data_IF_191729293492
#
_entry.id   IF_191729293492
#
_cell.length_a   1.000
_cell.length_b   1.000
_cell.length_c   1.000
_cell.angle_alpha   90.00
_cell.angle_beta   90.00
_cell.angle_gamma   90.00
#
_symmetry.space_group_name_H-M   'P 1'
#
loop_
_entity.id
_entity.type
_entity.pdbx_description
1 polymer ?
#
# COMPACT_ATOMS: atom_id res chain seq x y z
N UNK A 1 -15.76 2.85 -30.59
CA UNK A 1 -14.64 2.88 -29.86
C UNK A 1 -14.13 4.02 -28.74
N UNK A 2 -15.05 4.34 -27.80
CA UNK A 2 -14.71 5.32 -27.11
C UNK A 2 -13.33 5.16 -26.20
N UNK A 3 -12.16 5.70 -26.10
CA UNK A 3 -11.40 5.97 -25.61
C UNK A 3 -11.64 7.05 -24.37
N UNK A 4 -12.11 6.11 -22.86
CA UNK A 4 -12.16 7.34 -22.32
C UNK A 4 -10.56 7.66 -21.26
N UNK A 5 -10.75 8.80 -21.04
CA UNK A 5 -9.33 9.25 -20.50
C UNK A 5 -8.98 8.70 -19.50
N UNK A 6 -7.40 7.99 -19.61
CA UNK A 6 -6.77 7.02 -18.49
C UNK A 6 -6.22 8.43 -17.64
N UNK A 7 -6.82 8.00 -16.52
CA UNK A 7 -6.42 9.02 -15.70
C UNK A 7 -5.12 8.53 -15.20
N UNK A 8 -3.93 9.50 -15.37
CA UNK A 8 -2.48 8.84 -14.90
C UNK A 8 -2.87 9.57 -13.43
N UNK A 9 -3.29 9.20 -12.37
CA UNK A 9 -3.08 9.51 -11.40
C UNK A 9 -2.78 8.29 -10.23
N UNK A 10 -1.82 8.33 -9.11
CA UNK A 10 -0.96 7.47 -8.75
C UNK A 10 -2.27 6.88 -8.04
N UNK A 11 -2.72 5.49 -7.87
CA UNK A 11 -3.41 4.66 -7.09
C UNK A 11 -4.07 4.97 -5.82
N UNK A 12 -5.07 5.81 -5.74
CA UNK A 12 -5.85 6.02 -4.70
C UNK A 12 -6.68 5.26 -4.16
N UNK A 13 -5.88 4.41 -3.18
CA UNK A 13 -6.70 3.90 -1.97
C UNK A 13 -7.95 4.35 -1.67
N UNK A 14 -9.26 3.96 -2.29
CA UNK A 14 -10.83 4.44 -1.60
C UNK A 14 -10.90 4.04 -0.29
N UNK A 15 -11.32 4.66 0.57
CA UNK A 15 -12.01 4.91 1.62
C UNK A 15 -12.61 3.45 1.66
N UNK A 16 -12.35 2.34 2.76
CA UNK A 16 -13.69 1.10 2.98
C UNK A 16 -14.54 1.99 4.00
N UNK A 17 -15.78 1.90 3.80
CA UNK A 17 -16.82 1.83 4.60
C UNK A 17 -16.54 1.94 6.00
N UNK A 18 -16.58 2.43 6.60
CA UNK A 18 -16.73 2.19 8.32
C UNK A 18 -15.86 1.77 9.30
N UNK A 19 -14.24 2.27 9.11
CA UNK A 19 -13.26 1.93 10.22
C UNK A 19 -12.67 3.55 10.77
N UNK A 20 -13.03 4.92 10.51
CA UNK A 20 -12.84 5.89 11.00
C UNK A 20 -13.00 6.45 13.15
N UNK A 21 -14.21 5.37 13.49
CA UNK A 21 -14.58 5.80 14.54
C UNK A 21 -13.85 4.83 15.35
N UNK A 22 -13.05 3.65 15.59
CA UNK A 22 -12.72 2.78 16.62
C UNK A 22 -11.53 3.82 17.17
N UNK A 23 -11.42 3.67 18.75
CA UNK A 23 -10.55 4.28 19.70
C UNK A 23 -9.27 4.16 19.42
N UNK A 24 -8.55 5.30 19.13
CA UNK A 24 -6.93 4.78 19.21
C UNK A 24 -6.21 4.01 19.97
N UNK A 25 -5.81 2.82 19.73
CA UNK A 25 -5.12 1.68 20.84
C UNK A 25 -3.63 2.68 20.16
N UNK A 26 -2.92 3.25 21.77
CA UNK A 26 -1.27 3.14 20.94
C UNK A 26 -0.37 1.70 21.30
N UNK A 27 -0.01 2.12 19.62
CA UNK A 27 0.65 1.04 18.91
C UNK A 27 2.49 0.87 19.61
N UNK A 28 2.72 2.18 20.46
CA UNK A 28 4.20 2.03 20.26
C UNK A 28 4.22 2.24 21.76
N UNK A 29 3.42 0.99 22.69
CA UNK A 29 3.89 0.46 24.10
C UNK A 29 4.85 -0.64 23.99
N UNK A 30 5.48 -1.09 25.17
CA UNK A 30 5.60 -1.89 25.83
C UNK A 30 6.92 -2.46 24.67
N UNK A 31 7.06 -3.69 24.29
CA UNK A 31 8.20 -4.20 23.82
C UNK A 31 8.40 -2.92 22.10
N UNK A 32 7.28 -2.88 21.60
CA UNK A 32 7.26 -1.95 20.52
C UNK A 32 7.75 -0.41 20.73
N UNK A 33 7.59 0.24 21.69
CA UNK A 33 8.79 1.41 22.34
C UNK A 33 9.83 1.38 22.71
N UNK A 34 10.46 0.06 22.90
CA UNK A 34 11.92 -0.37 23.50
C UNK A 34 12.25 -0.41 21.51
N UNK A 35 11.72 -1.24 20.97
CA UNK A 35 12.22 -1.37 19.59
C UNK A 35 12.53 0.19 18.88
N UNK A 36 11.17 0.81 19.20
CA UNK A 36 11.22 2.40 18.58
C UNK A 36 12.36 3.21 19.03
N UNK A 37 12.53 3.35 20.59
CA UNK A 37 13.60 3.86 20.62
C UNK A 37 15.11 3.32 20.17
N UNK A 38 15.25 2.01 20.27
CA UNK A 38 16.21 1.49 19.84
C UNK A 38 17.24 1.94 18.47
N UNK A 39 15.48 2.40 17.90
CA UNK A 39 15.56 2.66 16.32
C UNK A 39 15.90 4.12 16.20
N UNK A 40 15.36 4.86 17.01
CA UNK A 40 15.81 6.63 17.25
C UNK A 40 17.34 6.57 17.41
N UNK A 41 17.91 5.87 18.69
CA UNK A 41 19.34 5.24 18.65
C UNK A 41 20.36 5.51 17.73
N UNK A 42 19.76 5.22 16.36
CA UNK A 42 20.55 5.04 15.56
C UNK A 42 20.21 5.92 14.38
N UNK A 43 19.79 6.78 14.87
CA UNK A 43 20.26 8.20 14.09
C UNK A 43 20.12 9.53 14.50
N UNK A 44 20.72 10.23 13.90
CA UNK A 44 21.22 11.77 14.43
C UNK A 44 19.84 12.70 15.07
N UNK A 45 19.21 12.22 14.32
CA UNK A 45 17.70 13.43 15.04
C UNK A 45 16.82 12.23 14.87
N UNK A 46 15.58 12.54 15.46
CA UNK A 46 14.76 11.56 16.04
C UNK A 46 13.40 11.53 14.79
N UNK A 47 13.66 13.02 13.96
CA UNK A 47 13.06 12.59 12.44
C UNK A 47 13.28 11.84 11.56
N UNK A 48 14.65 11.86 11.66
CA UNK A 48 14.93 10.51 10.64
C UNK A 48 14.11 9.32 11.15
N UNK A 49 14.29 8.70 11.96
CA UNK A 49 13.35 7.70 11.88
C UNK A 49 11.53 7.50 12.23
N UNK A 50 11.40 8.43 11.28
CA UNK A 50 9.96 8.15 11.10
C UNK A 50 9.75 7.26 10.14
N UNK A 51 10.26 6.92 8.78
CA UNK A 51 10.03 5.90 8.21
C UNK A 51 10.00 4.83 8.77
N UNK A 52 11.27 4.17 9.44
CA UNK A 52 10.67 3.07 10.23
C UNK A 52 9.70 2.74 11.10
N UNK A 53 9.00 3.71 11.98
CA UNK A 53 8.44 4.23 12.66
C UNK A 53 6.68 3.96 11.99
N UNK A 54 6.61 4.40 10.70
CA UNK A 54 5.70 4.33 9.96
C UNK A 54 5.39 2.83 9.99
N UNK A 55 6.32 2.15 9.45
CA UNK A 55 6.45 0.79 8.94
C UNK A 55 5.66 0.29 10.43
N UNK A 56 6.87 0.26 11.39
CA UNK A 56 5.83 -0.50 13.10
C UNK A 56 4.31 0.21 13.04
N UNK A 57 4.10 1.17 12.76
CA UNK A 57 2.27 0.80 12.88
C UNK A 57 1.97 0.35 11.69
N UNK A 58 2.07 0.64 10.48
CA UNK A 58 1.62 -0.34 9.28
C UNK A 58 1.62 -1.60 9.75
N UNK A 59 2.51 -2.37 10.25
CA UNK A 59 3.06 -3.95 10.47
C UNK A 59 1.92 -4.41 11.74
N UNK A 60 1.63 -3.21 12.43
CA UNK A 60 0.57 -3.62 13.75
C UNK A 60 -0.22 -3.25 13.36
N UNK A 61 -1.26 -2.14 12.67
CA UNK A 61 -2.61 -2.44 11.98
C UNK A 61 -2.92 -2.17 10.91
N UNK A 62 -1.94 -2.67 10.11
CA UNK A 62 -2.22 -2.86 8.28
C UNK A 62 -2.54 -1.84 7.20
N UNK A 63 -2.78 -0.59 8.12
CA UNK A 63 -2.44 1.06 8.02
C UNK A 63 -2.52 1.49 8.64
N UNK A 64 -1.97 2.86 8.48
CA UNK A 64 -1.36 4.29 8.41
C UNK A 64 -2.33 5.08 9.15
N UNK A 65 -3.20 4.90 10.49
CA UNK A 65 -4.33 6.39 10.57
C UNK A 65 -3.91 6.97 10.99
N UNK A 66 -4.51 7.69 11.12
CA UNK A 66 -4.57 9.69 11.68
C UNK A 66 -4.18 9.58 12.79
N UNK A 67 -4.66 9.23 13.69
CA UNK A 67 -4.39 8.88 15.11
C UNK A 67 -2.88 8.16 15.53
N UNK A 68 -2.82 7.14 14.63
CA UNK A 68 -1.14 6.46 14.68
C UNK A 68 -0.13 7.64 14.21
N UNK A 69 -0.62 8.63 12.93
CA UNK A 69 0.68 9.22 12.40
C UNK A 69 0.50 10.82 13.81
N UNK A 70 -0.79 10.88 14.66
CA UNK A 70 -0.19 11.96 15.74
C UNK A 70 0.56 11.17 16.93
N UNK A 71 0.16 9.60 17.07
CA UNK A 71 1.09 8.85 17.75
C UNK A 71 3.16 9.09 17.95
N UNK A 72 3.10 8.48 16.30
CA UNK A 72 4.88 8.94 15.75
C UNK A 72 5.11 10.55 16.18
N UNK A 73 3.74 11.34 15.41
CA UNK A 73 4.45 13.00 15.76
C UNK A 73 4.80 13.18 17.21
N UNK A 74 4.32 12.72 18.10
CA UNK A 74 4.73 13.59 19.27
C UNK A 74 6.08 12.44 19.91
N UNK A 75 6.07 11.41 19.63
CA UNK A 75 6.69 10.47 19.79
C UNK A 75 8.25 11.30 19.05
N UNK A 76 8.06 11.32 18.18
CA UNK A 76 9.94 12.05 17.22
C UNK A 76 9.93 12.98 17.33
N UNK A 77 8.86 13.80 17.99
CA UNK A 77 8.62 15.81 18.25
C UNK A 77 8.82 16.20 17.09
N UNK A 78 7.46 15.91 16.06
CA UNK A 78 7.59 16.68 14.78
C UNK A 78 5.98 17.06 15.11
N UNK A 79 5.49 17.94 13.84
CA UNK A 79 4.12 17.88 13.75
C UNK A 79 3.66 16.87 12.76
N UNK A 80 1.99 16.72 13.32
CA UNK A 80 1.21 15.82 12.50
C UNK A 80 1.33 15.85 11.23
N UNK A 81 1.16 17.19 10.87
CA UNK A 81 1.11 17.69 9.15
C UNK A 81 2.53 17.31 8.35
N UNK A 82 3.70 17.31 9.38
CA UNK A 82 4.54 16.63 8.32
C UNK A 82 4.76 15.04 8.33
N UNK A 83 4.29 14.54 9.41
CA UNK A 83 3.92 12.97 9.21
C UNK A 83 3.17 12.77 8.02
N UNK A 84 1.84 13.60 7.80
CA UNK A 84 0.98 13.21 6.81
C UNK A 84 1.95 13.48 5.47
N UNK A 85 2.77 14.49 5.85
CA UNK A 85 3.21 14.95 3.83
C UNK A 85 3.65 13.63 3.75
N UNK A 86 4.73 12.93 4.90
CA UNK A 86 5.20 11.63 4.28
C UNK A 86 4.81 10.65 3.82
N UNK A 87 3.68 10.57 4.48
CA UNK A 87 2.78 9.14 4.21
C UNK A 87 2.16 9.66 2.64
N UNK A 88 1.37 10.79 2.42
CA UNK A 88 1.37 11.13 1.43
C UNK A 88 2.25 11.24 -0.32
N UNK A 89 3.34 11.07 0.64
CA UNK A 89 4.39 10.93 -0.88
C UNK A 89 4.94 9.53 -0.99
N UNK A 90 5.34 9.00 0.04
CA UNK A 90 5.14 7.54 0.03
C UNK A 90 3.95 6.61 -0.10
N UNK A 91 4.28 6.03 -1.52
CA UNK A 91 2.36 5.30 -1.20
C UNK A 91 2.48 4.01 -0.88
N UNK A 92 3.75 3.11 -0.29
CA UNK A 92 4.19 2.05 0.02
C UNK A 92 3.46 2.40 2.14
N UNK A 93 2.96 3.40 2.33
CA UNK A 93 2.03 3.85 3.15
C UNK A 93 0.14 3.45 2.90
N UNK A 94 0.19 2.78 3.61
CA UNK A 94 -1.72 2.82 3.26
C UNK A 94 -2.57 3.60 4.06
N UNK A 95 -3.47 4.44 3.63
CA UNK A 95 -4.14 5.36 4.23
C UNK A 95 -5.38 4.77 4.79
N UNK A 96 -5.41 3.53 4.36
CA UNK A 96 -6.98 3.76 4.77
C UNK A 96 -6.45 1.72 4.64
N UNK A 97 -7.28 0.66 5.42
CA UNK A 97 -7.49 -0.47 5.23
C UNK A 97 -7.07 -1.14 4.04
N UNK A 98 -6.61 -2.14 3.75
CA UNK A 98 -6.28 -2.98 2.53
C UNK A 98 -6.86 -4.49 2.96
N UNK A 99 -6.75 -5.15 1.86
CA UNK A 99 -7.42 -6.95 1.99
C UNK A 99 -6.07 -7.43 2.57
N UNK A 100 -6.02 -8.34 2.67
CA UNK A 100 -4.79 -9.64 3.58
C UNK A 100 -3.91 -9.82 2.39
N UNK A 101 -4.44 -9.74 0.89
CA UNK A 101 -3.87 -9.48 0.28
C UNK A 101 -3.91 -8.43 -0.90
N UNK A 102 -2.64 -7.42 -1.00
CA UNK A 102 -2.67 -6.34 -1.16
C UNK A 102 -1.64 -6.44 -2.56
N UNK A 103 -2.42 -6.57 -3.77
CA UNK A 103 -2.08 -6.79 -5.32
C UNK A 103 -1.65 -5.51 -5.77
N UNK A 104 -0.25 -5.50 -6.36
CA UNK A 104 0.11 -4.33 -7.37
C UNK A 104 0.59 -4.47 -8.64
N UNK A 105 0.06 -4.21 -9.53
CA UNK A 105 0.05 -4.22 -10.87
C UNK A 105 1.11 -3.19 -11.61
N UNK A 106 1.97 -3.36 -12.17
CA UNK A 106 3.03 -2.67 -12.83
C UNK A 106 1.91 -1.87 -14.21
N UNK A 107 1.43 -1.05 -14.49
CA UNK A 107 0.80 -0.15 -15.64
C UNK A 107 1.83 0.61 -16.66
N UNK A 108 3.10 1.20 -16.28
CA UNK A 108 4.19 1.49 -16.68
C UNK A 108 4.34 1.35 -18.41
N UNK A 109 4.77 2.70 -19.14
CA UNK A 109 4.19 2.19 -20.67
C UNK A 109 5.03 0.47 -21.04
N UNK A 110 6.42 -0.07 -20.70
CA UNK A 110 6.81 -1.04 -21.33
C UNK A 110 5.74 -2.03 -20.78
N UNK A 111 4.89 -2.08 -19.56
CA UNK A 111 4.02 -2.91 -19.01
C UNK A 111 2.95 -2.82 -19.65
N UNK A 112 2.16 -1.93 -20.42
CA UNK A 112 0.91 -1.96 -20.70
C UNK A 112 1.17 -1.97 -22.22
N UNK A 113 2.40 -1.78 -22.43
CA UNK A 113 2.52 -2.61 -24.25
C UNK A 113 2.34 -3.93 -23.99
N UNK A 114 2.81 -4.51 -23.11
CA UNK A 114 2.67 -6.13 -23.08
C UNK A 114 1.67 -7.12 -22.31
N UNK A 115 0.39 -5.73 -22.39
CA UNK A 115 -0.91 -6.36 -21.78
C UNK A 115 -1.15 -6.05 -20.28
N UNK A 116 -0.60 -4.94 -19.57
CA UNK A 116 -1.12 -4.82 -18.32
C UNK A 116 -2.35 -4.72 -17.63
N UNK A 117 -2.90 -3.89 -18.46
CA UNK A 117 -4.60 -4.12 -18.64
C UNK A 117 -4.89 -5.05 -18.64
N UNK A 118 -4.92 -5.74 -19.24
CA UNK A 118 -5.82 -7.19 -19.17
C UNK A 118 -5.04 -8.08 -17.88
N UNK A 119 -4.23 -7.94 -17.71
CA UNK A 119 -3.96 -8.24 -16.08
C UNK A 119 -4.72 -7.69 -15.03
N UNK A 120 -4.72 -6.53 -14.90
CA UNK A 120 -5.66 -5.70 -14.12
C UNK A 120 -6.86 -6.05 -13.95
N UNK A 121 -7.29 -5.99 -15.40
CA UNK A 121 -8.98 -6.28 -15.66
C UNK A 121 -9.04 -8.12 -15.05
N UNK A 122 -7.97 -9.04 -15.21
CA UNK A 122 -7.76 -10.44 -14.85
C UNK A 122 -8.11 -10.77 -13.22
N UNK A 123 -6.93 -9.53 -12.52
CA UNK A 123 -7.26 -9.47 -11.05
C UNK A 123 -8.24 -9.13 -10.25
N UNK A 124 -8.72 -8.32 -11.34
CA UNK A 124 -10.29 -7.37 -10.69
C UNK A 124 -11.55 -8.68 -10.91
N UNK A 125 -11.72 -9.10 -12.16
CA UNK A 125 -12.57 -9.87 -12.44
C UNK A 125 -12.26 -11.90 -11.49
N UNK A 126 -11.27 -11.78 -10.62
CA UNK A 126 -10.96 -13.14 -10.05
C UNK A 126 -10.98 -12.63 -8.89
N UNK A 127 -10.63 -11.54 -8.35
CA UNK A 127 -10.29 -11.20 -6.41
C UNK A 127 -12.27 -10.55 -6.52
N UNK A 128 -13.03 -10.31 -7.42
CA UNK A 128 -14.15 -9.52 -6.85
C UNK A 128 -14.23 -7.99 -6.57
N UNK A 129 -12.52 -7.22 -6.18
CA UNK A 129 -12.80 -6.14 -6.00
C UNK A 129 -13.68 -5.43 -6.86
N UNK A 130 -14.33 -5.32 -7.73
CA UNK A 130 -15.34 -4.54 -9.03
C UNK A 130 -14.21 -3.32 -9.21
N UNK A 131 -13.62 -2.78 -8.33
CA UNK A 131 -12.77 -1.33 -9.11
C UNK A 131 -11.09 -1.42 -8.32
N UNK A 132 -10.79 -0.62 -8.93
CA UNK A 132 -9.20 -0.50 -8.31
C UNK A 132 -9.41 0.07 -6.86
N UNK A 133 -8.23 -0.14 -6.03
CA UNK A 133 -8.68 0.57 -4.99
C UNK A 133 -9.40 0.32 -3.70
N UNK A 134 -10.08 -0.28 -4.32
CA UNK A 134 -12.07 -0.95 -3.26
C UNK A 134 -11.13 -2.63 -2.83
N UNK A 135 -11.15 -2.78 -1.55
CA UNK A 135 -11.22 -4.11 -1.17
C UNK A 135 -12.25 -5.03 -1.43
N UNK A 136 -12.44 -6.21 -1.80
CA UNK A 136 -13.41 -7.23 -2.00
C UNK A 136 -14.40 -7.84 -0.56
N UNK A 137 -15.35 -7.92 -0.97
CA UNK A 137 -16.12 -7.85 0.32
C UNK A 137 -15.86 -9.24 1.07
N UNK A 138 -15.34 -10.31 0.89
CA UNK A 138 -14.36 -11.14 2.01
C UNK A 138 -13.55 -10.38 2.60
N UNK A 139 -12.80 -9.06 2.38
CA UNK A 139 -11.69 -8.58 2.92
C UNK A 139 -10.42 -9.00 2.35
N UNK A 140 -10.20 -9.93 1.45
CA UNK A 140 -9.33 -10.91 0.96
C UNK A 140 -8.05 -10.02 0.29
N UNK A 141 -8.80 -9.12 -0.79
CA UNK A 141 -8.40 -8.74 -1.61
C UNK A 141 -8.15 -7.48 -1.87
N UNK A 142 -7.11 -6.67 -2.49
CA UNK A 142 -7.25 -5.06 -2.77
C UNK A 142 -6.05 -5.17 -4.53
N UNK A 143 -6.71 -4.85 -5.28
CA UNK A 143 -5.94 -4.53 -6.34
C UNK A 143 -6.25 -3.00 -6.68
N UNK A 144 -4.70 -2.65 -6.86
CA UNK A 144 -4.24 -1.57 -7.23
C UNK A 144 -3.43 -1.23 -8.47
N UNK A 145 -3.29 -0.25 -9.64
CA UNK A 145 -2.10 -0.08 -10.43
C UNK A 145 -0.68 0.82 -9.93
N UNK A 146 0.26 0.53 -10.22
CA UNK A 146 1.30 0.94 -9.98
C UNK A 146 2.25 1.57 -10.72
N UNK A 147 3.30 2.65 -10.08
CA UNK A 147 4.36 2.95 -11.43
C UNK A 147 5.48 1.55 -11.54
N UNK A 148 6.30 2.23 -12.34
CA UNK A 148 7.62 0.96 -12.53
C UNK A 148 8.00 -0.32 -11.24
N UNK A 149 7.31 -1.12 -11.21
CA UNK A 149 8.30 -2.26 -10.69
C UNK A 149 9.93 -2.50 -11.13
N UNK A 150 10.45 -1.79 -11.90
CA UNK A 150 11.45 -2.23 -12.61
C UNK A 150 11.86 -3.32 -12.92
N UNK A 151 10.99 -4.00 -13.95
CA UNK A 151 11.44 -5.60 -14.31
C UNK A 151 10.39 -5.63 -15.72
N UNK A 152 11.15 -4.29 -16.69
CA UNK A 152 10.76 -4.38 -18.09
C UNK A 152 10.70 -5.32 -18.76
N UNK A 153 12.00 -5.96 -18.36
CA UNK A 153 12.46 -7.35 -19.22
C UNK A 153 11.43 -8.38 -19.05
N UNK A 154 10.70 -8.34 -17.82
CA UNK A 154 9.68 -9.53 -17.44
C UNK A 154 7.94 -8.96 -16.95
N UNK A 155 7.96 -8.30 -18.17
CA UNK A 155 6.32 -7.57 -18.28
C UNK A 155 5.51 -8.77 -17.92
N UNK A 156 4.32 -8.90 -17.62
CA UNK A 156 4.08 -7.72 -16.24
C UNK A 156 4.34 -8.23 -15.01
N UNK A 157 5.52 -7.19 -14.53
CA UNK A 157 5.34 -8.05 -12.97
C UNK A 157 4.62 -7.32 -11.81
N UNK A 158 3.98 -7.85 -10.97
CA UNK A 158 3.27 -7.63 -9.67
C UNK A 158 3.73 -7.98 -8.47
N UNK A 159 3.32 -6.91 -7.74
CA UNK A 159 3.49 -7.62 -6.09
C UNK A 159 2.92 -7.88 -5.70
N UNK A 160 2.80 -8.89 -5.00
CA UNK A 160 1.37 -9.58 -3.84
C UNK A 160 1.87 -9.53 -2.29
N UNK A 161 1.58 -8.45 -1.69
CA UNK A 161 2.37 -7.98 -0.20
C UNK A 161 3.91 -7.62 -0.50
N UNK A 162 4.75 -8.33 0.13
CA UNK A 162 6.28 -8.18 -0.37
C UNK A 162 6.63 -9.38 -1.24
N UNK A 163 5.91 -10.37 -2.03
CA UNK A 163 5.63 -11.12 -3.03
C UNK A 163 6.25 -10.76 -4.51
N UNK A 164 7.74 -10.36 -4.93
CA UNK A 164 7.11 -9.86 -6.63
C UNK A 164 7.55 -11.30 -7.56
N UNK A 165 6.46 -10.84 -8.77
CA UNK A 165 6.05 -11.78 -9.27
C UNK A 165 6.38 -10.95 -10.58
N UNK A 166 7.15 -11.63 -11.08
CA UNK A 166 6.97 -11.53 -13.07
C UNK A 166 7.00 -12.39 -14.02
N UNK A 167 6.37 -11.65 -15.17
CA UNK A 167 5.75 -11.92 -16.32
C UNK A 167 4.54 -12.64 -16.21
N UNK A 168 3.71 -12.02 -15.59
CA UNK A 168 2.22 -12.38 -15.05
C UNK A 168 1.51 -12.39 -16.62
N UNK A 169 0.26 -13.24 -16.40
CA UNK A 169 -0.49 -12.94 -17.62
C UNK A 169 -1.38 -13.07 -17.52
N UNK A 170 -3.32 -12.63 -17.87
CA UNK A 170 -4.36 -12.80 -17.37
C UNK A 170 -4.57 -14.73 -17.10
N UNK A 171 -3.71 -15.44 -17.93
CA UNK A 171 -4.05 -16.68 -18.10
C UNK A 171 -3.29 -17.05 -16.20
N UNK A 172 -2.18 -16.89 -16.11
CA UNK A 172 -1.34 -16.80 -15.08
C UNK A 172 -2.14 -15.91 -13.57
N UNK A 173 -2.47 -15.17 -14.04
CA UNK A 173 -3.32 -14.92 -12.63
C UNK A 173 -4.35 -15.87 -11.57
N UNK A 174 -4.66 -17.15 -11.86
CA UNK A 174 -5.57 -17.86 -10.76
C UNK A 174 -4.58 -18.54 -10.34
N UNK A 175 -2.95 -18.36 -10.63
CA UNK A 175 -2.42 -19.31 -10.15
C UNK A 175 -1.36 -18.88 -8.90
N UNK A 176 -1.50 -17.23 -8.68
CA UNK A 176 -1.14 -16.23 -8.24
C UNK A 176 -1.43 -16.47 -7.03
N UNK A 177 -3.38 -16.89 -7.34
CA UNK A 177 -4.61 -16.44 -6.03
C UNK A 177 -5.19 -17.92 -5.29
N UNK A 178 -4.21 -18.51 -5.50
CA UNK A 178 -4.13 -20.11 -4.93
C UNK A 178 -3.39 -19.61 -3.54
#
# INVERSE_FOLDING_TARGET
MSHGPSAAGGAVLKPSHGHHDEPHVPVFTGAARVKLDEIIARYPTKQAALLPALWMLQEARGWVSEPGMAEIAALLDITPAYVKGVVTFYTMYHQHPVGKYFIQVCTTSPCNVCGAEDVVKAFLDKTGCGELGVTSDDGRYTVIEVECLGACGFATPVMVNSDFLESITPETVPDVLK
#
